data_IF_495670303290
#
_entry.id   IF_495670303290
#
_cell.length_a   1.000
_cell.length_b   1.000
_cell.length_c   1.000
_cell.angle_alpha   90.00
_cell.angle_beta   90.00
_cell.angle_gamma   90.00
#
_symmetry.space_group_name_H-M   'P 1'
#
loop_
_entity.id
_entity.type
_entity.pdbx_description
1 polymer ?
#
# COMPACT_ATOMS: atom_id res chain seq x y z
N UNK A 1 -4.60 15.03 1.25
CA UNK A 1 -4.61 14.36 -0.39
C UNK A 1 -5.60 15.22 -0.98
N UNK A 2 -5.83 15.43 -2.25
CA UNK A 2 -6.91 16.27 -3.32
C UNK A 2 -7.06 14.90 -4.03
N UNK A 3 -8.43 14.57 -3.78
CA UNK A 3 -8.97 13.45 -4.53
C UNK A 3 -8.86 14.06 -6.09
N UNK A 4 -8.53 13.34 -6.96
CA UNK A 4 -8.18 13.61 -8.76
C UNK A 4 -9.98 13.95 -8.98
N UNK A 5 -10.04 14.14 -10.43
CA UNK A 5 -11.50 14.51 -10.56
C UNK A 5 -12.24 12.78 -11.50
N UNK A 6 -10.68 11.86 -11.65
CA UNK A 6 -11.50 10.73 -11.83
C UNK A 6 -11.64 9.46 -10.76
N UNK A 7 -11.96 10.06 -9.07
CA UNK A 7 -11.28 9.43 -8.34
C UNK A 7 -13.01 8.99 -7.03
N UNK A 8 -13.23 7.88 -6.87
CA UNK A 8 -14.43 7.35 -5.83
C UNK A 8 -14.04 7.68 -4.70
N UNK A 9 -14.97 7.90 -3.51
CA UNK A 9 -14.83 7.82 -2.10
C UNK A 9 -15.45 6.77 -1.75
N UNK A 10 -14.85 5.86 -0.85
CA UNK A 10 -15.82 5.12 0.53
C UNK A 10 -15.45 6.05 1.67
N UNK A 11 -16.71 6.14 2.29
CA UNK A 11 -16.51 7.09 3.40
C UNK A 11 -16.89 6.54 4.55
N UNK A 12 -16.83 6.46 5.84
CA UNK A 12 -18.21 5.98 7.34
C UNK A 12 -17.63 6.95 8.36
N UNK A 13 -18.15 7.98 8.70
CA UNK A 13 -18.61 8.95 9.51
C UNK A 13 -19.32 8.75 10.76
N UNK A 14 -20.40 8.01 10.80
CA UNK A 14 -21.61 7.69 11.96
C UNK A 14 -20.50 6.79 12.82
N UNK A 15 -21.13 7.71 14.11
CA UNK A 15 -20.62 7.10 14.82
C UNK A 15 -20.63 5.39 15.53
N UNK A 16 -22.14 4.96 15.01
CA UNK A 16 -22.79 3.31 14.75
C UNK A 16 -21.58 2.67 13.69
N UNK A 17 -21.43 3.21 12.75
CA UNK A 17 -20.65 2.33 11.85
C UNK A 17 -19.15 2.27 11.77
N UNK A 18 -18.27 3.43 12.81
CA UNK A 18 -17.14 3.56 12.75
C UNK A 18 -16.71 2.48 13.89
N UNK A 19 -18.14 2.14 15.14
CA UNK A 19 -17.61 1.15 15.64
C UNK A 19 -17.35 0.09 14.95
N UNK A 20 -18.31 -0.37 14.07
CA UNK A 20 -18.27 -1.75 13.06
C UNK A 20 -16.70 -2.08 12.38
N UNK A 21 -16.29 -0.90 11.98
CA UNK A 21 -14.78 -0.59 11.21
C UNK A 21 -13.98 -0.47 12.19
N UNK A 22 -13.86 -0.24 13.84
CA UNK A 22 -13.30 -0.71 14.81
C UNK A 22 -12.91 -2.21 15.11
N UNK A 23 -13.80 -2.45 15.59
CA UNK A 23 -14.22 -3.84 15.92
C UNK A 23 -13.45 -5.01 14.86
N UNK A 24 -13.47 -4.29 13.44
CA UNK A 24 -13.05 -5.42 12.11
C UNK A 24 -11.29 -4.98 12.63
N UNK A 25 -10.61 -3.79 13.09
CA UNK A 25 -9.28 -3.97 12.85
C UNK A 25 -8.71 -4.04 14.09
N UNK A 26 -9.36 -4.36 14.89
CA UNK A 26 -9.32 -5.13 16.20
C UNK A 26 -9.22 -6.26 16.22
N UNK A 27 -9.88 -6.98 15.37
CA UNK A 27 -9.68 -8.20 15.27
C UNK A 27 -8.49 -8.68 14.23
N UNK A 28 -8.70 -8.15 13.65
CA UNK A 28 -7.36 -8.02 11.83
C UNK A 28 -6.49 -6.51 12.18
N UNK A 29 -5.64 -6.54 12.95
CA UNK A 29 -5.03 -5.55 13.34
C UNK A 29 -3.90 -5.35 11.88
N UNK A 30 -3.91 -4.24 11.79
CA UNK A 30 -3.57 -3.24 10.41
C UNK A 30 -1.85 -3.25 11.66
N UNK A 31 -0.61 -3.70 9.98
CA UNK A 31 1.12 -4.13 10.36
C UNK A 31 1.69 -2.76 10.12
N UNK A 32 1.26 -2.22 9.80
CA UNK A 32 2.35 -0.81 9.15
C UNK A 32 1.97 0.21 10.36
N UNK A 33 2.84 1.53 9.98
CA UNK A 33 2.96 2.72 10.89
C UNK A 33 1.17 3.07 11.14
N UNK A 34 0.83 3.09 9.81
CA UNK A 34 -0.68 3.09 10.12
C UNK A 34 -1.36 2.78 10.94
N UNK A 35 -1.31 1.75 12.28
CA UNK A 35 -1.50 1.43 13.17
C UNK A 35 -1.47 2.08 14.11
N UNK A 36 -0.58 3.47 14.56
CA UNK A 36 -0.85 3.97 14.96
C UNK A 36 -1.59 4.92 15.53
N UNK A 37 -1.84 5.33 13.94
CA UNK A 37 -3.22 6.25 13.89
C UNK A 37 -4.71 5.65 14.11
N UNK A 38 -4.50 4.47 13.86
CA UNK A 38 -5.86 3.71 14.02
C UNK A 38 -6.33 3.98 15.16
N UNK A 39 -4.67 3.40 16.16
CA UNK A 39 -5.05 3.29 17.98
C UNK A 39 -5.42 4.88 18.22
N UNK A 40 -5.13 6.25 17.64
CA UNK A 40 -4.99 7.20 18.51
C UNK A 40 -6.81 7.47 17.69
N UNK A 41 -7.35 7.31 16.38
CA UNK A 41 -8.24 7.18 16.14
C UNK A 41 -9.36 6.46 16.68
N UNK A 42 -8.82 5.26 17.20
CA UNK A 42 -9.99 4.39 18.33
C UNK A 42 -10.41 5.32 19.95
N UNK A 43 -8.93 5.76 20.41
CA UNK A 43 -9.08 6.44 21.54
C UNK A 43 -10.19 8.00 21.33
N UNK A 44 -9.72 8.38 20.33
CA UNK A 44 -11.28 9.68 19.73
C UNK A 44 -12.63 9.74 19.82
N UNK A 45 -12.70 7.94 19.04
CA UNK A 45 -14.36 6.95 19.08
C UNK A 45 -14.90 7.52 20.40
N UNK A 46 -13.68 6.80 21.33
CA UNK A 46 -14.17 6.33 22.59
C UNK A 46 -14.38 7.55 23.81
N UNK A 47 -13.87 8.38 23.23
CA UNK A 47 -14.11 10.47 24.09
C UNK A 47 -15.31 10.85 23.37
N UNK A 48 -15.95 10.38 22.07
CA UNK A 48 -17.27 10.78 21.58
C UNK A 48 -18.05 9.80 22.18
N UNK A 49 -17.77 8.79 22.34
CA UNK A 49 -18.81 7.69 22.69
C UNK A 49 -19.25 7.92 24.31
N UNK A 50 -18.66 8.56 24.47
CA UNK A 50 -18.55 8.63 26.26
C UNK A 50 -18.95 9.60 26.27
N UNK A 51 -19.06 10.91 25.42
CA UNK A 51 -20.06 12.17 25.70
C UNK A 51 -18.72 13.31 26.09
N UNK A 52 -17.70 12.58 26.06
CA UNK A 52 -16.44 13.56 27.17
C UNK A 52 -16.19 14.94 26.17
N UNK A 53 -16.59 14.59 24.92
CA UNK A 53 -15.66 15.87 24.08
C UNK A 53 -17.45 16.76 24.05
N UNK A 54 -18.53 16.71 25.44
CA UNK A 54 -19.22 17.69 25.31
C UNK A 54 -18.37 19.22 26.39
N UNK A 55 -17.57 18.62 27.21
CA UNK A 55 -16.74 19.52 27.85
C UNK A 55 -15.57 20.35 27.23
N UNK A 56 -15.19 21.11 27.77
CA UNK A 56 -13.85 21.86 27.13
C UNK A 56 -12.47 21.29 27.50
N UNK A 57 -12.64 19.95 28.49
CA UNK A 57 -11.55 18.98 28.20
C UNK A 57 -11.39 17.88 27.86
N UNK A 58 -12.64 17.52 27.21
CA UNK A 58 -12.75 16.30 26.36
C UNK A 58 -12.75 16.89 25.02
N UNK A 59 -12.63 18.07 24.74
CA UNK A 59 -11.89 18.72 23.38
C UNK A 59 -10.32 18.94 23.54
N UNK A 60 -10.12 19.27 24.43
CA UNK A 60 -8.64 19.34 24.70
C UNK A 60 -7.82 18.23 24.32
N UNK A 61 -8.60 17.13 25.05
CA UNK A 61 -8.01 15.76 24.69
C UNK A 61 -8.47 15.20 22.86
N UNK A 62 -9.13 15.65 22.79
CA UNK A 62 -9.35 15.33 21.42
C UNK A 62 -8.51 16.07 20.33
N UNK A 63 -8.57 17.22 20.32
CA UNK A 63 -7.00 18.23 19.61
C UNK A 63 -5.91 17.52 19.83
N UNK A 64 -5.83 17.16 21.35
CA UNK A 64 -4.28 16.38 21.46
C UNK A 64 -3.80 15.04 20.91
N UNK A 65 -5.12 14.47 20.59
CA UNK A 65 -5.08 13.43 19.67
C UNK A 65 -4.92 13.62 18.54
N UNK A 66 -5.86 14.83 17.83
CA UNK A 66 -5.71 15.19 16.32
C UNK A 66 -4.11 15.80 15.90
N UNK A 67 -3.53 16.56 17.11
CA UNK A 67 -1.93 17.11 16.79
C UNK A 67 -1.27 16.06 16.72
N UNK A 68 -1.28 14.47 16.89
CA UNK A 68 -0.30 13.83 16.84
C UNK A 68 -1.25 12.34 15.61
N UNK A 69 -2.09 12.72 14.97
CA UNK A 69 -2.74 12.00 13.89
C UNK A 69 -2.52 12.50 12.70
N UNK A 70 -2.26 11.58 11.71
CA UNK A 70 -1.95 12.13 10.02
C UNK A 70 -0.65 13.08 10.42
N UNK A 71 -1.35 14.39 9.98
CA UNK A 71 -0.34 15.30 9.88
C UNK A 71 -0.19 16.62 10.90
N UNK A 72 -1.00 16.03 11.96
CA UNK A 72 -1.24 17.04 12.63
C UNK A 72 -1.96 18.28 12.73
N UNK A 73 -2.09 19.53 13.71
CA UNK A 73 -2.72 20.63 13.58
C UNK A 73 -2.23 21.47 12.87
N UNK A 74 -3.31 21.95 11.54
CA UNK A 74 -2.91 23.07 11.00
C UNK A 74 -2.51 24.72 12.02
N UNK A 75 -1.84 25.39 11.41
CA UNK A 75 -1.51 26.90 12.32
C UNK A 75 -2.79 27.40 12.76
N UNK A 76 -3.53 27.59 12.09
CA UNK A 76 -5.09 28.05 12.80
C UNK A 76 -6.11 27.42 13.67
N UNK A 77 -5.49 26.48 13.83
CA UNK A 77 -5.84 25.10 14.84
C UNK A 77 -5.06 25.55 15.84
N UNK A 78 -3.64 25.31 16.00
CA UNK A 78 -2.74 25.70 17.07
C UNK A 78 -2.96 26.95 18.03
N UNK A 79 -3.24 28.20 17.05
CA UNK A 79 -3.72 29.63 17.53
C UNK A 79 -4.90 29.31 18.57
N UNK A 80 -5.94 28.49 18.04
CA UNK A 80 -7.28 28.44 18.66
C UNK A 80 -7.21 27.51 19.94
N UNK A 81 -6.25 26.91 19.90
CA UNK A 81 -6.06 25.70 21.31
C UNK A 81 -4.38 26.07 21.76
N UNK A 82 -3.85 26.66 22.37
CA UNK A 82 -2.52 27.22 22.43
C UNK A 82 -2.19 26.10 23.64
N UNK A 83 -3.32 25.94 24.54
CA UNK A 83 -2.34 25.15 25.49
C UNK A 83 -2.51 23.54 25.54
N UNK A 84 -3.48 22.92 24.40
CA UNK A 84 -3.32 21.41 23.97
C UNK A 84 -2.46 21.14 23.61
N UNK A 85 -2.60 20.18 24.65
CA UNK A 85 -0.72 19.58 24.84
C UNK A 85 -1.05 17.81 23.89
N UNK A 86 -0.10 17.79 22.69
CA UNK A 86 0.09 16.56 21.78
C UNK A 86 -0.14 15.37 23.12
N UNK A 87 -0.86 14.45 22.40
CA UNK A 87 -1.15 12.92 22.95
C UNK A 87 0.48 12.07 22.27
N UNK A 88 0.90 11.44 23.03
CA UNK A 88 2.10 10.67 22.52
C UNK A 88 1.77 9.45 21.89
N UNK A 89 2.56 9.82 20.46
CA UNK A 89 2.09 9.02 19.23
C UNK A 89 2.47 7.43 19.81
N UNK A 90 1.34 6.63 19.54
CA UNK A 90 1.91 5.17 19.57
C UNK A 90 3.28 4.77 19.15
N UNK A 91 3.98 3.86 19.73
CA UNK A 91 5.02 3.43 19.47
C UNK A 91 4.49 1.93 18.70
N UNK A 92 4.57 1.85 17.30
CA UNK A 92 4.36 0.45 16.42
C UNK A 92 5.74 -0.03 16.31
N UNK A 93 6.22 -1.17 16.58
CA UNK A 93 7.40 -2.00 16.46
C UNK A 93 6.86 -3.15 15.56
N UNK A 94 7.49 -2.91 14.20
CA UNK A 94 7.15 -4.53 13.49
C UNK A 94 8.18 -5.31 14.00
N UNK A 95 7.95 -6.62 13.39
CA UNK A 95 8.23 -7.89 14.13
C UNK A 95 7.79 -8.78 15.21
N UNK A 96 7.05 -7.62 15.99
CA UNK A 96 5.89 -7.88 16.94
C UNK A 96 5.00 -9.48 17.13
N UNK A 97 4.57 -10.17 17.68
CA UNK A 97 3.45 -11.19 17.85
C UNK A 97 2.24 -10.17 16.82
N UNK A 98 2.16 -9.06 17.28
CA UNK A 98 0.94 -8.68 16.89
C UNK A 98 1.15 -7.69 15.64
N UNK A 99 2.38 -6.99 15.03
CA UNK A 99 2.61 -6.33 13.80
C UNK A 99 3.95 -7.06 12.92
N UNK A 100 2.82 -7.93 12.94
CA UNK A 100 3.89 -8.95 11.57
C UNK A 100 2.93 -9.74 10.14
N UNK A 101 3.32 -9.50 9.03
CA UNK A 101 2.46 -10.46 8.27
C UNK A 101 2.37 -11.42 8.77
N UNK A 102 1.01 -12.26 8.61
CA UNK A 102 0.15 -13.69 9.40
C UNK A 102 -0.38 -14.74 8.11
N UNK A 103 -0.51 -13.79 7.09
CA UNK A 103 -1.39 -14.58 6.38
C UNK A 103 -1.15 -13.87 4.30
N UNK A 104 -0.84 -14.75 3.70
CA UNK A 104 -0.39 -14.05 2.12
C UNK A 104 -1.50 -13.53 1.35
N UNK A 105 -3.10 -13.47 2.04
CA UNK A 105 -4.43 -12.15 1.55
C UNK A 105 -4.17 -10.99 2.11
N UNK A 106 -3.21 -11.04 3.34
CA UNK A 106 -2.71 -10.01 3.45
C UNK A 106 -1.73 -8.97 2.61
N UNK A 107 -0.78 -9.90 1.57
CA UNK A 107 -0.04 -9.27 1.19
C UNK A 107 -0.20 -8.74 -0.15
N UNK A 108 -1.30 -10.07 -0.94
CA UNK A 108 -2.08 -9.52 -1.98
C UNK A 108 -2.51 -8.71 -1.62
N UNK A 109 -3.37 -7.76 -1.01
CA UNK A 109 -4.38 -6.97 -0.60
C UNK A 109 -3.06 -5.37 -0.63
N UNK A 110 -2.21 -5.85 -0.39
CA UNK A 110 -1.42 -4.95 -0.05
C UNK A 110 -0.54 -4.21 -1.76
N UNK A 111 0.01 -6.15 -2.78
CA UNK A 111 0.29 -5.61 -3.73
C UNK A 111 -1.01 -4.87 -4.44
N UNK A 112 -2.60 -5.18 -4.48
CA UNK A 112 -3.36 -4.57 -4.84
C UNK A 112 -3.15 -2.96 -4.39
N UNK A 113 -2.75 -2.40 -3.52
CA UNK A 113 -3.09 -1.25 -3.29
C UNK A 113 -1.70 -0.25 -3.81
N UNK A 114 -0.47 -0.95 -3.45
CA UNK A 114 0.95 -0.32 -3.33
C UNK A 114 2.07 -0.63 -4.92
N UNK A 115 1.40 -2.09 -5.50
CA UNK A 115 1.60 -2.84 -6.12
C UNK A 115 2.59 -2.15 -7.73
N UNK A 116 3.12 -2.27 -8.17
CA UNK A 116 3.87 -1.79 -9.66
C UNK A 116 4.14 -3.13 -10.16
N UNK A 117 3.56 -3.17 -11.67
CA UNK A 117 4.13 -4.27 -13.08
C UNK A 117 4.68 -3.39 -13.72
N UNK A 118 6.01 -3.70 -13.79
CA UNK A 118 6.92 -2.77 -15.24
C UNK A 118 7.36 -3.82 -16.00
N UNK A 119 7.61 -3.47 -17.32
CA UNK A 119 7.79 -3.81 -18.70
C UNK A 119 9.00 -2.92 -19.13
N UNK A 120 10.22 -3.26 -19.21
CA UNK A 120 11.68 -1.96 -19.30
C UNK A 120 12.15 -2.83 -21.07
N UNK A 121 12.01 -1.91 -21.83
CA UNK A 121 12.31 -1.97 -23.24
C UNK A 121 13.59 -1.84 -23.67
N UNK A 122 14.56 -1.92 -23.90
CA UNK A 122 15.68 -1.16 -24.21
C UNK A 122 16.77 -1.46 -25.26
N UNK A 123 16.94 -0.28 -26.57
CA UNK A 123 17.43 -0.79 -27.40
C UNK A 123 16.79 -2.18 -28.79
N UNK A 124 15.59 -1.90 -28.61
CA UNK A 124 14.99 -2.77 -29.14
C UNK A 124 15.10 -4.56 -29.24
N UNK A 125 15.70 -4.85 -28.01
CA UNK A 125 15.96 -6.44 -27.59
C UNK A 125 16.07 -6.51 -26.28
N UNK A 126 16.67 -5.93 -25.59
CA UNK A 126 16.06 -5.85 -24.20
C UNK A 126 15.31 -5.52 -23.60
N UNK A 127 14.49 -6.54 -23.27
CA UNK A 127 13.17 -6.75 -22.41
C UNK A 127 13.30 -7.20 -20.84
N UNK A 128 13.43 -6.09 -20.03
CA UNK A 128 12.80 -6.48 -18.28
C UNK A 128 12.19 -6.37 -18.11
N UNK A 129 11.77 -7.10 -17.12
CA UNK A 129 10.75 -7.02 -16.20
C UNK A 129 10.88 -6.53 -14.61
N UNK A 130 9.95 -5.79 -13.51
CA UNK A 130 10.07 -5.29 -12.72
C UNK A 130 8.89 -5.35 -12.17
N UNK A 131 8.54 -5.49 -10.40
CA UNK A 131 7.71 -5.58 -10.09
C UNK A 131 8.30 -5.02 -9.19
N UNK A 132 7.45 -3.89 -8.08
CA UNK A 132 8.13 -3.33 -7.10
C UNK A 132 6.74 -3.09 -5.86
N UNK A 133 6.39 -2.81 -5.07
CA UNK A 133 5.75 -2.15 -3.81
C UNK A 133 6.89 -1.11 -3.26
N UNK A 134 6.14 0.48 -3.19
CA UNK A 134 6.53 1.34 -2.57
C UNK A 134 6.57 1.60 -1.19
N UNK A 135 6.93 2.00 -0.54
CA UNK A 135 6.34 3.01 0.98
C UNK A 135 7.19 3.38 1.50
N UNK A 136 6.56 4.71 2.13
CA UNK A 136 7.42 5.53 3.01
C UNK A 136 8.41 4.59 3.94
N UNK A 137 9.77 4.84 4.16
CA UNK A 137 10.98 4.79 5.41
C UNK A 137 10.23 4.09 6.75
N UNK A 138 9.43 4.54 7.09
CA UNK A 138 9.24 4.53 8.37
C UNK A 138 8.73 2.90 8.58
N UNK A 139 7.73 2.12 7.36
CA UNK A 139 7.61 0.81 7.12
C UNK A 139 9.07 0.18 6.25
N UNK A 140 10.09 0.64 6.80
CA UNK A 140 11.34 -0.27 6.35
C UNK A 140 11.14 -1.86 6.47
N UNK A 141 11.11 -2.46 7.44
CA UNK A 141 11.10 -3.00 8.31
C UNK A 141 9.85 -4.48 7.90
N UNK A 142 8.64 -3.68 7.35
CA UNK A 142 7.58 -4.27 6.74
C UNK A 142 7.85 -4.55 5.01
N UNK A 143 8.57 -3.92 4.39
CA UNK A 143 9.25 -4.12 3.30
C UNK A 143 10.33 -5.13 3.39
N UNK A 144 10.83 -5.03 4.00
CA UNK A 144 12.30 -6.40 4.68
C UNK A 144 11.47 -7.93 4.93
N UNK A 145 10.32 -7.77 5.71
CA UNK A 145 9.65 -8.86 6.03
C UNK A 145 9.00 -9.75 4.78
N UNK A 146 8.63 -8.94 3.63
CA UNK A 146 7.93 -9.41 2.48
C UNK A 146 9.03 -9.95 1.63
N UNK A 147 10.13 -9.41 1.77
CA UNK A 147 11.36 -10.31 0.78
C UNK A 147 11.64 -11.46 1.88
N UNK A 148 11.02 -11.77 3.04
CA UNK A 148 11.75 -13.38 3.21
C UNK A 148 10.10 -14.08 3.10
N UNK A 149 9.02 -13.23 3.50
CA UNK A 149 7.96 -14.14 2.91
C UNK A 149 7.52 -14.61 1.25
N UNK A 150 7.84 -13.60 0.75
CA UNK A 150 7.91 -14.14 -0.83
C UNK A 150 8.86 -14.74 -1.34
N UNK A 151 9.94 -14.82 -0.31
CA UNK A 151 11.23 -16.03 -0.79
C UNK A 151 11.98 -15.28 -2.06
N UNK A 152 12.27 -13.78 -2.83
CA UNK A 152 12.36 -13.44 -3.52
C UNK A 152 12.64 -12.18 -3.35
N UNK A 153 12.95 -11.06 -4.21
CA UNK A 153 12.88 -9.52 -4.37
C UNK A 153 14.11 -9.25 -3.57
N UNK A 154 14.65 -8.18 -3.37
CA UNK A 154 14.86 -7.24 -2.34
C UNK A 154 14.52 -5.83 -1.93
N UNK A 155 15.10 -5.39 -1.00
CA UNK A 155 14.74 -4.28 -0.18
C UNK A 155 16.15 -2.94 -0.60
N UNK A 156 15.41 -1.94 -1.39
CA UNK A 156 16.27 -0.78 -1.25
C UNK A 156 15.81 0.44 -0.96
N UNK A 157 16.71 1.09 -0.16
CA UNK A 157 16.09 2.12 0.34
C UNK A 157 16.25 3.81 -1.00
N UNK A 158 15.25 4.56 -1.09
CA UNK A 158 15.43 5.27 -2.17
C UNK A 158 16.79 6.57 -1.60
N UNK A 159 17.69 6.75 -2.78
CA UNK A 159 18.82 7.67 -2.11
C UNK A 159 17.65 9.24 -2.10
N UNK A 160 18.19 10.14 -0.90
CA UNK A 160 17.34 11.26 -1.16
C UNK A 160 16.01 11.34 -0.89
N UNK A 161 15.55 10.28 -0.63
CA UNK A 161 14.16 10.11 -0.59
C UNK A 161 13.94 9.43 0.90
N UNK A 162 12.62 9.95 1.48
CA UNK A 162 11.70 8.77 2.92
C UNK A 162 10.96 8.11 2.45
N UNK A 163 11.66 6.98 1.77
CA UNK A 163 11.04 6.08 0.50
C UNK A 163 12.19 4.73 0.34
N UNK A 164 11.34 3.46 0.60
CA UNK A 164 11.90 2.40 0.56
C UNK A 164 11.55 1.84 -0.46
N UNK A 165 11.37 0.87 -1.26
CA UNK A 165 10.86 -0.17 -2.05
C UNK A 165 11.59 -1.54 -2.10
N UNK A 166 10.10 -2.55 -1.70
CA UNK A 166 10.70 -4.32 -2.78
C UNK A 166 10.61 -4.07 -3.86
N UNK A 167 11.72 -4.73 -4.08
CA UNK A 167 12.05 -4.86 -5.64
C UNK A 167 12.26 -6.33 -6.13
N UNK A 168 11.43 -6.83 -7.27
CA UNK A 168 11.93 -7.62 -8.21
C UNK A 168 11.96 -8.06 -9.43
N UNK A 169 13.53 -7.47 -9.84
CA UNK A 169 14.08 -8.07 -11.32
C UNK A 169 14.47 -9.08 -11.48
N UNK A 170 15.00 -10.22 -10.92
CA UNK A 170 15.43 -11.24 -10.98
C UNK A 170 14.41 -11.52 -12.08
N UNK A 171 14.95 -12.38 -13.62
CA UNK A 171 13.53 -12.56 -14.34
C UNK A 171 13.21 -14.01 -13.36
N UNK A 172 14.34 -15.11 -12.65
CA UNK A 172 13.36 -16.25 -12.24
C UNK A 172 13.20 -15.98 -11.06
N UNK A 173 13.32 -15.38 -10.46
CA UNK A 173 12.53 -14.78 -9.15
C UNK A 173 10.73 -14.37 -9.89
N UNK A 174 10.79 -14.14 -10.34
CA UNK A 174 9.97 -13.25 -11.12
C UNK A 174 8.76 -14.67 -11.83
N UNK A 175 9.84 -15.39 -12.71
CA UNK A 175 9.06 -16.76 -12.98
C UNK A 175 8.92 -17.46 -12.31
N UNK A 176 9.31 -18.01 -11.40
CA UNK A 176 9.47 -19.15 -10.51
C UNK A 176 8.82 -18.95 -8.78
N UNK A 177 8.85 -17.59 -8.73
CA UNK A 177 8.05 -17.14 -7.31
C UNK A 177 7.03 -16.38 -7.61
N UNK A 178 7.13 -15.11 -8.07
CA UNK A 178 6.04 -13.56 -8.15
C UNK A 178 5.26 -14.44 -8.99
N UNK A 179 5.25 -14.94 -10.09
CA UNK A 179 4.21 -15.45 -11.04
C UNK A 179 3.01 -16.50 -10.19
N UNK A 180 4.25 -17.45 -9.81
CA UNK A 180 2.95 -18.58 -8.98
C UNK A 180 2.42 -18.16 -7.83
N UNK A 181 2.93 -17.26 -6.84
CA UNK A 181 2.39 -16.85 -6.09
C UNK A 181 1.04 -15.93 -6.47
N UNK A 182 0.84 -14.87 -7.61
CA UNK A 182 0.04 -14.37 -7.91
C UNK A 182 -1.42 -15.33 -8.67
N UNK A 183 -0.58 -16.40 -9.32
CA UNK A 183 -2.16 -17.63 -9.63
C UNK A 183 -2.55 -18.19 -8.52
N UNK A 184 -2.33 -18.59 -7.49
CA UNK A 184 -2.61 -18.92 -6.25
C UNK A 184 -3.74 -18.02 -5.41
N UNK A 185 -3.11 -16.24 -5.23
CA UNK A 185 -3.71 -15.44 -4.78
C UNK A 185 -4.10 -14.25 -6.17
N UNK A 186 -5.35 -14.44 -6.79
CA UNK A 186 -5.33 -13.56 -8.11
C UNK A 186 -5.74 -12.15 -6.92
N UNK A 187 -5.25 -10.87 -8.29
CA UNK A 187 -5.40 -9.52 -7.34
C UNK A 187 -7.37 -9.37 -7.56
N UNK A 188 -7.42 -8.44 -6.83
CA UNK A 188 -9.15 -7.88 -7.10
C UNK A 188 -9.13 -7.10 -8.27
N UNK A 189 -8.14 -5.66 -7.97
CA UNK A 189 -9.03 -4.82 -8.73
C UNK A 189 -8.08 -4.59 -10.12
N UNK A 190 -8.23 -3.52 -10.73
CA UNK A 190 -7.98 -3.36 -12.00
C UNK A 190 -6.40 -3.80 -12.04
N UNK A 191 -5.49 -3.45 -11.35
CA UNK A 191 -4.26 -4.26 -11.40
C UNK A 191 -4.11 -5.79 -11.78
N UNK A 192 -5.03 -6.02 -11.25
CA UNK A 192 -5.65 -7.75 -11.96
C UNK A 192 -4.92 -7.90 -13.47
N UNK A 193 -5.27 -7.28 -14.16
CA UNK A 193 -4.83 -7.00 -15.66
C UNK A 193 -3.37 -7.11 -16.17
N UNK A 194 -2.79 -5.98 -15.39
CA UNK A 194 -1.67 -5.12 -14.97
C UNK A 194 -0.99 -6.44 -14.87
N UNK A 195 -1.40 -7.60 -13.97
CA UNK A 195 -0.36 -8.59 -13.47
C UNK A 195 -0.41 -9.63 -15.05
N UNK A 196 -1.78 -9.74 -15.30
CA UNK A 196 -2.15 -10.92 -16.03
C UNK A 196 -1.00 -10.40 -17.76
N UNK A 197 -1.13 -9.14 -18.09
CA UNK A 197 0.03 -8.82 -19.03
C UNK A 197 1.07 -8.94 -18.93
N UNK A 198 1.48 -8.72 -17.86
CA UNK A 198 3.02 -8.63 -17.09
C UNK A 198 3.47 -10.31 -17.17
N UNK A 199 2.65 -11.37 -16.30
CA UNK A 199 3.36 -12.96 -16.33
C UNK A 199 3.13 -13.30 -18.09
N UNK A 200 1.96 -12.99 -19.15
CA UNK A 200 1.86 -13.12 -21.03
C UNK A 200 3.36 -12.83 -21.35
N UNK A 201 3.67 -11.37 -20.99
CA UNK A 201 5.46 -11.00 -21.71
C UNK A 201 5.87 -12.03 -20.71
N UNK A 202 6.27 -12.37 -19.62
CA UNK A 202 7.10 -13.35 -19.06
C UNK A 202 7.27 -14.84 -19.51
N UNK A 203 5.94 -14.98 -19.91
CA UNK A 203 6.09 -16.38 -20.80
C UNK A 203 6.74 -15.87 -22.42
N UNK A 204 6.71 -14.79 -23.12
CA UNK A 204 7.27 -14.77 -23.95
C UNK A 204 8.64 -14.43 -23.82
N UNK A 205 9.35 -13.90 -22.65
CA UNK A 205 10.57 -13.74 -22.32
C UNK A 205 11.22 -15.68 -22.17
N UNK A 206 10.06 -16.37 -21.17
CA UNK A 206 11.03 -17.82 -20.95
C UNK A 206 11.32 -18.49 -22.13
N UNK A 207 10.12 -18.23 -23.34
CA UNK A 207 10.48 -18.87 -24.65
C UNK A 207 10.75 -18.36 -25.30
N UNK A 208 11.77 -17.36 -25.22
CA UNK A 208 12.88 -16.28 -25.72
C UNK A 208 12.03 -15.68 -27.08
N UNK A 209 10.68 -16.15 -27.24
CA UNK A 209 9.97 -15.44 -28.18
C UNK A 209 10.37 -13.90 -28.40
N UNK A 210 10.70 -12.69 -27.25
CA UNK A 210 11.21 -11.81 -26.86
C UNK A 210 12.47 -11.43 -27.92
N UNK A 211 12.89 -12.39 -28.76
CA UNK A 211 14.58 -12.28 -29.37
C UNK A 211 14.12 -12.11 -30.79
N UNK A 212 12.53 -12.56 -30.98
CA UNK A 212 12.37 -12.04 -32.54
C UNK A 212 11.40 -11.01 -32.87
N UNK A 213 11.34 -10.14 -34.15
CA UNK A 213 10.79 -9.02 -34.67
C UNK A 213 9.45 -9.28 -33.92
N UNK A 214 8.57 -9.92 -34.61
CA UNK A 214 7.21 -10.54 -34.11
C UNK A 214 7.15 -10.34 -32.82
N UNK A 215 7.92 -10.78 -31.67
CA UNK A 215 7.35 -11.58 -30.55
C UNK A 215 7.98 -9.77 -29.66
N UNK A 216 8.51 -9.49 -30.52
CA UNK A 216 8.97 -7.87 -29.94
C UNK A 216 7.54 -6.99 -29.87
N UNK A 217 7.05 -6.93 -30.99
CA UNK A 217 6.09 -6.50 -31.84
C UNK A 217 5.14 -6.13 -30.41
N UNK A 218 4.64 -8.07 -30.13
CA UNK A 218 3.95 -8.16 -29.46
C UNK A 218 3.85 -8.01 -28.13
N UNK A 219 5.13 -8.18 -27.51
CA UNK A 219 5.43 -7.45 -26.44
C UNK A 219 5.18 -5.77 -26.27
N UNK A 220 5.13 -5.03 -27.07
CA UNK A 220 4.83 -3.45 -27.26
C UNK A 220 3.52 -3.34 -27.53
N UNK A 221 2.67 -4.25 -27.86
CA UNK A 221 1.12 -4.07 -28.04
C UNK A 221 0.51 -4.32 -26.98
N UNK A 222 1.36 -5.48 -26.01
CA UNK A 222 1.06 -5.68 -24.58
C UNK A 222 0.84 -4.39 -23.46
N UNK A 223 2.44 -3.74 -24.05
CA UNK A 223 2.58 -2.85 -23.13
C UNK A 223 1.82 -1.55 -23.12
N UNK A 224 1.40 -0.91 -24.74
CA UNK A 224 0.92 -0.21 -24.50
C UNK A 224 -0.51 -0.31 -23.83
N UNK A 225 -0.89 -1.13 -23.37
CA UNK A 225 -2.30 -1.34 -22.96
C UNK A 225 -2.45 -1.56 -21.70
N UNK A 226 -1.23 -1.85 -21.04
CA UNK A 226 -0.89 -1.76 -19.34
C UNK A 226 -0.87 -0.22 -18.55
N UNK A 227 -1.22 -0.51 -17.46
CA UNK A 227 -1.00 0.39 -15.81
C UNK A 227 -1.70 1.46 -16.48
N UNK A 228 -1.22 3.07 -16.48
CA UNK A 228 -2.06 4.32 -17.21
C UNK A 228 -2.41 4.46 -18.26
N UNK A 229 -2.30 3.09 -19.14
CA UNK A 229 -2.68 3.24 -20.89
C UNK A 229 -3.60 2.13 -20.99
N UNK A 230 -4.09 1.70 -19.65
CA UNK A 230 -5.17 0.77 -19.45
C UNK A 230 -6.60 1.82 -19.86
N UNK A 231 -7.01 1.63 -21.33
CA UNK A 231 -8.50 1.90 -21.50
C UNK A 231 -9.66 0.75 -20.79
N UNK A 232 -10.02 1.16 -19.34
CA UNK A 232 -11.38 0.43 -19.35
C UNK A 232 -12.36 0.64 -20.00
N UNK A 233 -13.11 -0.13 -20.69
CA UNK A 233 -14.35 0.15 -21.68
C UNK A 233 -15.45 -0.04 -20.72
N UNK A 234 -16.02 0.72 -20.16
CA UNK A 234 -17.12 0.11 -18.97
C UNK A 234 -17.92 -0.62 -20.31
N UNK A 235 -18.46 -2.01 -19.61
CA UNK A 235 -18.99 -2.75 -19.96
C UNK A 235 -20.75 -2.96 -19.37
#
# INVERSE_FOLDING_TARGET
YKHGVDSMQYRVSSLKNLQIITDHFDSYPLISQKRADYLLFKQAIAIIKNKEHLSLKGILKLVGIKASLNWGLSDKFKESFPTAKAVVRPSVRYNTLNVKIKNLNWIRGFIDAEGSFQVITQNNRNVSLRFSLTQHIKDEELLKDITTYLNCGRYYKSPGRDEGQYLVTIFSDINDKLIPFLNEYPLLGIKQYDYLDFAQIAELIKSKAHLTDEGLEKIKLIQSNMNRKRITIEE
#
